data_IF_618810928145
#
_entry.id   IF_618810928145
#
_cell.length_a   1.000
_cell.length_b   1.000
_cell.length_c   1.000
_cell.angle_alpha   90.00
_cell.angle_beta   90.00
_cell.angle_gamma   90.00
#
_symmetry.space_group_name_H-M   'P 1'
#
loop_
_entity.id
_entity.type
_entity.pdbx_description
1 polymer ?
#
# COMPACT_ATOMS: atom_id res chain seq x y z
N UNK A 1 2.68 -41.14 -11.64
CA UNK A 1 2.81 -40.26 -10.09
C UNK A 1 2.57 -38.78 -10.90
N UNK A 2 1.40 -38.13 -11.04
CA UNK A 2 1.04 -36.78 -11.37
C UNK A 2 1.44 -35.70 -11.05
N UNK A 3 2.08 -35.29 -11.36
CA UNK A 3 2.88 -33.84 -10.93
C UNK A 3 1.55 -33.17 -11.06
N UNK A 4 0.60 -32.87 -11.02
CA UNK A 4 -0.43 -31.44 -10.71
C UNK A 4 0.14 -30.53 -10.13
N UNK A 5 1.26 -29.70 -10.85
CA UNK A 5 1.37 -28.46 -10.93
C UNK A 5 0.58 -27.50 -11.08
N UNK A 6 -0.37 -27.32 -10.00
CA UNK A 6 -1.30 -25.79 -9.87
C UNK A 6 -0.58 -25.10 -9.97
N UNK A 7 -0.62 -24.57 -11.55
CA UNK A 7 -0.50 -23.15 -11.28
C UNK A 7 -0.79 -21.77 -10.73
N UNK A 8 -0.26 -21.77 -9.27
CA UNK A 8 -0.58 -20.56 -8.46
C UNK A 8 0.83 -20.10 -9.49
N UNK A 9 -0.67 -18.97 -10.51
CA UNK A 9 -0.03 -18.25 -10.98
C UNK A 9 0.00 -16.82 -10.05
N UNK A 10 0.88 -16.41 -8.85
CA UNK A 10 0.62 -15.49 -8.63
C UNK A 10 0.15 -14.26 -9.39
N UNK A 11 -1.06 -14.36 -9.10
CA UNK A 11 -2.14 -13.43 -9.83
C UNK A 11 -1.81 -12.32 -8.75
N UNK A 12 -0.66 -11.30 -9.14
CA UNK A 12 -0.25 -9.79 -8.37
C UNK A 12 -1.58 -9.30 -8.58
N UNK A 13 -2.06 -8.69 -7.45
CA UNK A 13 -3.41 -7.77 -7.15
C UNK A 13 -3.22 -6.82 -7.73
N UNK A 14 -2.73 -6.76 -8.96
CA UNK A 14 -2.56 -5.56 -9.71
C UNK A 14 -4.47 -5.07 -9.43
N UNK A 15 -4.68 -4.88 -8.55
CA UNK A 15 -6.57 -4.09 -8.67
C UNK A 15 -6.01 -2.96 -8.11
N UNK A 16 -7.13 -1.86 -8.85
CA UNK A 16 -7.23 -0.31 -8.09
C UNK A 16 -7.62 -0.61 -6.60
N UNK A 17 -8.59 -1.98 -6.39
CA UNK A 17 -8.90 -2.19 -4.97
C UNK A 17 -7.76 -1.94 -3.94
N UNK A 18 -7.24 -2.82 -4.40
CA UNK A 18 -5.66 -2.51 -3.31
C UNK A 18 -5.32 -1.76 -3.54
N UNK A 19 -5.15 -0.56 -3.73
CA UNK A 19 -4.31 0.49 -3.88
C UNK A 19 -5.25 1.63 -3.02
N UNK A 20 -6.83 0.90 -3.36
CA UNK A 20 -7.94 1.79 -2.36
C UNK A 20 -7.87 1.10 -0.93
N UNK A 21 -7.77 0.17 -0.34
CA UNK A 21 -7.29 -0.18 0.62
C UNK A 21 -6.14 -0.04 1.15
N UNK A 22 -5.41 0.28 0.88
CA UNK A 22 -3.41 0.62 1.22
C UNK A 22 -3.97 2.47 1.60
N UNK A 23 -4.59 3.05 0.66
CA UNK A 23 -4.75 4.32 0.97
C UNK A 23 -5.75 4.70 2.14
N UNK A 24 -6.64 3.88 2.63
CA UNK A 24 -7.69 3.38 3.67
C UNK A 24 -6.88 3.36 4.99
N UNK A 25 -6.02 2.40 5.09
CA UNK A 25 -4.98 2.17 5.84
C UNK A 25 -4.06 2.83 6.41
N UNK A 26 -3.88 3.99 5.40
CA UNK A 26 -2.91 5.03 5.48
C UNK A 26 -3.85 6.29 6.02
N UNK A 27 -4.86 6.47 5.94
CA UNK A 27 -5.61 7.57 6.56
C UNK A 27 -6.06 7.23 7.85
N UNK A 28 -6.27 5.62 8.29
CA UNK A 28 -6.68 5.34 9.90
C UNK A 28 -5.00 5.46 10.56
N UNK A 29 -4.10 4.88 9.94
CA UNK A 29 -2.70 5.42 10.60
C UNK A 29 -2.55 6.72 10.91
N UNK A 30 -2.99 7.44 9.72
CA UNK A 30 -2.81 8.97 9.82
C UNK A 30 -3.58 9.48 11.18
N UNK A 31 -4.62 9.31 11.18
CA UNK A 31 -5.52 9.44 12.58
C UNK A 31 -4.98 9.02 14.18
N UNK A 32 -4.26 8.00 14.03
CA UNK A 32 -4.02 7.35 15.20
C UNK A 32 -2.46 8.01 15.37
N UNK A 33 -1.46 8.62 14.55
CA UNK A 33 -0.41 9.32 14.44
C UNK A 33 -0.72 10.56 15.00
N UNK A 34 -1.98 11.49 14.80
CA UNK A 34 -2.40 12.83 14.75
C UNK A 34 -2.43 12.56 16.32
N UNK A 35 -3.40 11.51 16.86
CA UNK A 35 -4.10 11.12 18.44
C UNK A 35 -2.76 11.23 19.18
N UNK A 36 -1.42 10.45 18.74
CA UNK A 36 -0.05 10.29 19.40
C UNK A 36 0.55 11.81 19.49
N UNK A 37 0.80 12.76 18.52
CA UNK A 37 1.09 13.83 18.30
C UNK A 37 -0.03 14.86 19.56
N UNK A 38 -1.19 15.48 19.40
CA UNK A 38 -1.90 15.33 20.29
C UNK A 38 -1.43 15.12 22.06
N UNK A 39 -1.71 13.67 21.74
CA UNK A 39 -1.26 13.23 23.25
C UNK A 39 0.41 13.99 24.04
N UNK A 40 1.22 14.10 22.78
CA UNK A 40 2.38 14.61 23.00
C UNK A 40 3.44 13.05 22.99
N UNK A 41 3.07 11.99 22.72
CA UNK A 41 3.43 10.44 21.89
C UNK A 41 4.66 10.73 21.68
N UNK A 42 4.33 11.61 20.73
CA UNK A 42 5.24 11.89 18.92
C UNK A 42 5.15 13.44 19.12
N UNK A 43 6.72 13.66 18.63
CA UNK A 43 7.29 15.45 18.34
C UNK A 43 6.51 15.45 17.14
N UNK A 44 6.73 16.92 16.84
CA UNK A 44 5.96 17.09 15.55
C UNK A 44 7.00 17.03 13.75
N UNK A 45 7.94 16.80 14.37
CA UNK A 45 9.00 16.29 13.32
C UNK A 45 8.42 14.77 12.88
N UNK A 46 8.59 13.75 13.82
CA UNK A 46 8.73 12.41 13.45
C UNK A 46 7.03 12.29 13.03
N UNK A 47 5.96 13.09 13.45
CA UNK A 47 4.77 13.19 12.47
C UNK A 47 4.98 13.34 11.40
N UNK A 48 5.31 14.05 11.24
CA UNK A 48 5.99 14.76 9.67
C UNK A 48 6.33 13.80 8.65
N UNK A 49 7.68 12.97 9.04
CA UNK A 49 7.96 12.20 8.62
C UNK A 49 7.33 10.90 8.57
N UNK A 50 6.67 10.33 9.47
CA UNK A 50 6.01 9.24 9.51
C UNK A 50 4.85 9.86 8.24
N UNK A 51 4.31 10.95 8.17
CA UNK A 51 3.00 11.26 7.11
C UNK A 51 4.11 11.17 5.68
N UNK A 52 4.99 11.28 5.79
CA UNK A 52 5.66 11.41 4.26
C UNK A 52 6.38 9.86 4.11
N UNK A 53 6.55 9.62 4.40
CA UNK A 53 7.06 7.80 4.07
C UNK A 53 5.71 7.26 4.01
N UNK A 54 4.53 7.46 4.55
CA UNK A 54 3.53 6.77 4.18
C UNK A 54 3.24 7.03 2.35
N UNK A 55 2.77 8.35 2.53
CA UNK A 55 2.66 9.06 0.92
C UNK A 55 3.32 8.23 0.34
N UNK A 56 4.49 8.21 0.22
CA UNK A 56 6.15 7.45 -0.77
C UNK A 56 5.32 6.31 -0.78
N UNK A 57 5.27 5.20 -0.12
CA UNK A 57 5.44 3.70 -0.01
C UNK A 57 3.75 3.69 -0.58
N UNK A 58 2.49 4.95 -0.26
CA UNK A 58 1.20 4.16 -1.19
C UNK A 58 1.24 4.73 -2.56
N UNK A 59 2.16 5.62 -2.75
CA UNK A 59 2.30 5.94 -4.68
C UNK A 59 2.98 4.61 -4.99
N UNK A 60 3.74 4.22 -4.30
CA UNK A 60 4.72 3.41 -5.07
C UNK A 60 3.84 2.17 -4.98
N UNK A 61 2.90 1.85 -4.27
CA UNK A 61 2.26 0.69 -4.30
C UNK A 61 0.94 0.64 -5.48
N UNK A 62 0.69 1.68 -5.42
CA UNK A 62 -0.38 1.74 -6.58
C UNK A 62 0.60 1.97 -8.07
N UNK A 63 1.39 2.71 -8.36
CA UNK A 63 1.88 2.81 -9.27
C UNK A 63 2.56 1.15 -10.14
N UNK A 64 3.05 0.68 -8.90
CA UNK A 64 2.78 -0.62 -9.20
C UNK A 64 2.05 -1.67 -9.48
N UNK A 65 0.77 -1.29 -8.71
CA UNK A 65 0.09 -1.86 -8.96
C UNK A 65 -0.58 -1.87 -10.58
N UNK A 66 -0.40 -0.43 -11.38
CA UNK A 66 -0.71 -0.05 -12.22
C UNK A 66 -0.25 -0.72 -13.76
N UNK A 67 1.63 0.16 -13.32
CA UNK A 67 2.66 -0.96 -14.23
C UNK A 67 2.25 -2.30 -14.67
N UNK A 68 1.74 -3.33 -13.66
CA UNK A 68 1.54 -4.22 -14.18
C UNK A 68 -0.03 -4.72 -14.42
N UNK A 69 -0.51 -4.14 -14.17
CA UNK A 69 -2.25 -4.04 -14.91
C UNK A 69 -1.37 -3.78 -16.47
N UNK A 70 -0.73 -2.77 -16.46
CA UNK A 70 -0.57 -2.65 -18.25
C UNK A 70 0.27 -3.49 -18.79
N UNK A 71 1.66 -4.49 -18.31
CA UNK A 71 2.43 -5.19 -18.50
C UNK A 71 1.25 -6.42 -18.84
N UNK A 72 -0.07 -6.66 -17.92
CA UNK A 72 -0.68 -7.95 -18.28
C UNK A 72 -1.86 -7.66 -19.02
N UNK A 73 -1.85 -6.47 -19.82
CA UNK A 73 -3.09 -6.75 -20.96
C UNK A 73 -2.48 -6.75 -22.40
N UNK A 74 -1.29 -7.37 -22.55
CA UNK A 74 -0.83 -7.92 -23.67
C UNK A 74 -0.98 -9.07 -24.15
N UNK A 75 -2.73 -9.73 -23.66
CA UNK A 75 -2.89 -11.19 -23.99
C UNK A 75 -4.63 -10.96 -24.59
#
# INVERSE_FOLDING_TARGET
MFFLSFGCEQRYLSNPDFCALMIADGESLKAEDLAKLNAGLIASEEYERLVRLRENSTLTICALSILKTKENQNF
#
